data_IF_272899539353
#
_entry.id   IF_272899539353
#
_cell.length_a   1.000
_cell.length_b   1.000
_cell.length_c   1.000
_cell.angle_alpha   90.00
_cell.angle_beta   90.00
_cell.angle_gamma   90.00
#
_symmetry.space_group_name_H-M   'P 1'
#
loop_
_entity.id
_entity.type
_entity.pdbx_description
1 polymer ?
#
# COMPACT_ATOMS: atom_id res chain seq x y z
N UNK A 1 -3.96 0.32 -20.29
CA UNK A 1 -4.73 -0.66 -18.93
C UNK A 1 -4.68 0.35 -17.81
N UNK A 2 -5.53 -0.35 -17.02
CA UNK A 2 -6.08 0.15 -15.45
C UNK A 2 -4.50 0.21 -14.54
N UNK A 3 -4.03 1.49 -14.04
CA UNK A 3 -3.24 1.76 -12.94
C UNK A 3 -3.59 1.96 -11.67
N UNK A 4 -3.75 1.30 -11.32
CA UNK A 4 -4.14 1.22 -9.63
C UNK A 4 -3.36 1.68 -8.54
N UNK A 5 -3.67 2.61 -7.62
CA UNK A 5 -3.14 3.11 -6.61
C UNK A 5 -3.81 3.77 -5.58
N UNK A 6 -2.81 4.63 -4.72
CA UNK A 6 -3.95 5.14 -3.49
C UNK A 6 -3.33 6.50 -2.97
N UNK A 7 -3.78 7.34 -2.54
CA UNK A 7 -3.60 9.06 -2.56
C UNK A 7 -4.43 8.84 -1.24
N UNK A 8 -3.28 9.32 -0.24
CA UNK A 8 -3.64 9.54 1.42
C UNK A 8 -3.63 11.05 1.75
N UNK A 9 -4.57 11.59 1.69
CA UNK A 9 -4.77 12.79 3.08
C UNK A 9 -3.92 12.68 4.44
N UNK A 10 -2.65 13.07 4.42
CA UNK A 10 -2.12 12.91 6.15
C UNK A 10 -2.46 14.17 7.13
N UNK A 11 -3.36 15.10 6.56
CA UNK A 11 -4.04 16.04 7.33
C UNK A 11 -5.30 15.61 8.06
N UNK A 12 -5.80 14.12 7.49
CA UNK A 12 -7.21 13.85 7.94
C UNK A 12 -7.17 12.21 8.23
N UNK A 13 -6.11 11.92 8.58
CA UNK A 13 -5.41 10.43 9.33
C UNK A 13 -5.70 10.79 10.49
N UNK A 14 -5.97 10.16 11.26
CA UNK A 14 -5.92 10.21 12.67
C UNK A 14 -5.65 8.88 13.58
N UNK A 15 -5.08 8.48 12.92
CA UNK A 15 -4.56 6.72 13.27
C UNK A 15 -5.59 6.33 13.64
N UNK A 16 -6.60 6.54 13.98
CA UNK A 16 -7.70 5.55 14.66
C UNK A 16 -7.57 3.79 14.14
N UNK A 17 -6.68 3.38 13.50
CA UNK A 17 -6.10 1.92 13.24
C UNK A 17 -7.64 1.36 12.86
N UNK A 18 -8.44 1.54 12.23
CA UNK A 18 -9.53 1.00 11.38
C UNK A 18 -9.63 0.28 10.31
N UNK A 19 -8.16 1.35 9.33
CA UNK A 19 -8.05 0.32 8.28
C UNK A 19 -6.63 -0.63 8.47
N UNK A 20 -6.39 -0.96 9.54
CA UNK A 20 -5.62 -1.95 9.87
C UNK A 20 -6.33 -3.50 10.32
N UNK A 21 -7.28 -2.95 11.38
CA UNK A 21 -8.44 -4.22 11.73
C UNK A 21 -9.24 -4.40 10.29
N UNK A 22 -9.89 -3.80 9.64
CA UNK A 22 -10.55 -4.16 8.27
C UNK A 22 -9.43 -5.24 7.76
N UNK A 23 -8.34 -4.68 7.57
CA UNK A 23 -7.53 -5.15 6.42
C UNK A 23 -7.23 -6.34 6.66
N UNK A 24 -7.37 -6.96 8.29
CA UNK A 24 -7.25 -8.16 9.18
C UNK A 24 -8.22 -9.05 9.00
N UNK A 25 -9.57 -8.64 9.15
CA UNK A 25 -10.46 -9.01 8.75
C UNK A 25 -10.64 -9.55 7.70
N UNK A 26 -10.70 -8.53 6.91
CA UNK A 26 -10.95 -8.89 5.18
C UNK A 26 -10.09 -10.11 4.58
N UNK A 27 -9.05 -10.13 5.02
CA UNK A 27 -7.77 -10.56 4.21
C UNK A 27 -7.44 -12.07 5.22
N UNK A 28 -7.92 -12.39 6.39
CA UNK A 28 -7.42 -13.38 6.75
C UNK A 28 -6.34 -13.15 7.52
N UNK A 29 -5.52 -11.83 8.13
CA UNK A 29 -4.21 -11.87 8.10
C UNK A 29 -3.91 -12.10 9.83
N UNK A 30 -2.99 -13.66 9.95
CA UNK A 30 -2.88 -14.09 11.32
C UNK A 30 -2.06 -12.75 12.61
N UNK A 31 -2.45 -13.49 13.63
CA UNK A 31 -2.36 -12.67 14.70
C UNK A 31 -0.57 -12.05 14.77
N UNK A 32 -0.83 -10.76 15.25
CA UNK A 32 0.52 -10.40 14.84
C UNK A 32 1.61 -9.81 13.81
N UNK A 33 0.49 -10.24 12.72
CA UNK A 33 1.11 -9.99 11.40
C UNK A 33 0.12 -8.74 10.86
N UNK A 34 0.93 -7.62 9.58
CA UNK A 34 0.19 -6.66 9.36
C UNK A 34 0.76 -6.20 8.06
N UNK A 35 -1.15 -5.87 6.92
CA UNK A 35 -0.49 -5.81 5.62
C UNK A 35 -0.75 -4.42 5.38
N UNK A 36 -1.11 -3.43 7.06
CA UNK A 36 -1.27 -2.33 6.68
C UNK A 36 -1.27 -1.87 8.38
N UNK A 37 -0.39 -0.31 8.29
CA UNK A 37 -0.08 -0.53 10.01
C UNK A 37 -0.01 1.57 9.98
N UNK A 38 0.01 2.32 11.05
CA UNK A 38 -0.05 3.38 11.74
C UNK A 38 1.63 4.12 11.79
N UNK A 39 1.95 5.06 10.55
CA UNK A 39 3.17 5.24 11.03
C UNK A 39 3.18 6.66 12.24
N UNK A 40 3.72 6.98 12.48
CA UNK A 40 3.73 8.49 13.54
C UNK A 40 5.22 9.08 13.14
N UNK A 41 5.38 10.55 12.54
CA UNK A 41 6.88 10.93 12.40
C UNK A 41 6.44 12.09 13.13
N UNK A 42 7.07 12.38 14.10
CA UNK A 42 7.66 13.98 14.79
C UNK A 42 9.16 14.42 14.03
N UNK A 43 8.71 15.41 13.57
CA UNK A 43 9.73 16.76 13.11
C UNK A 43 9.86 18.30 13.79
N UNK A 44 10.78 18.70 13.49
CA UNK A 44 11.04 20.13 13.98
C UNK A 44 11.73 19.87 15.46
N UNK A 45 11.67 21.20 15.91
CA UNK A 45 12.59 21.37 17.33
C UNK A 45 11.21 22.16 18.52
N UNK A 46 11.52 21.63 19.42
CA UNK A 46 10.75 22.96 20.87
C UNK A 46 10.79 24.63 20.59
N UNK A 47 9.81 24.91 20.86
CA UNK A 47 8.53 24.73 20.56
C UNK A 47 7.60 24.47 19.10
N UNK A 48 8.32 24.59 18.27
CA UNK A 48 8.08 24.69 16.73
C UNK A 48 8.16 22.75 16.34
N UNK A 49 7.03 22.07 16.76
CA UNK A 49 6.74 20.41 16.77
C UNK A 49 6.00 20.46 15.53
N UNK A 50 5.99 19.52 14.51
CA UNK A 50 4.86 18.56 13.79
C UNK A 50 4.71 17.53 14.07
N UNK A 51 3.70 16.92 14.06
CA UNK A 51 3.32 15.48 14.28
C UNK A 51 2.42 15.36 12.85
N UNK A 52 2.76 14.47 12.01
CA UNK A 52 2.29 13.57 10.75
C UNK A 52 1.69 12.22 11.51
N UNK A 53 0.63 11.56 10.92
CA UNK A 53 -0.12 10.49 11.16
C UNK A 53 -0.21 9.62 10.08
N UNK A 54 0.30 8.93 9.06
CA UNK A 54 -0.34 8.27 7.98
C UNK A 54 -0.71 6.66 7.94
N UNK A 55 -1.43 5.79 7.40
CA UNK A 55 -1.09 4.70 7.32
C UNK A 55 -0.69 4.43 6.19
N UNK A 56 0.12 3.40 5.81
CA UNK A 56 1.30 2.72 5.61
C UNK A 56 1.00 0.99 5.04
N UNK A 57 1.22 1.06 3.94
CA UNK A 57 1.57 -0.54 3.43
C UNK A 57 2.24 -0.60 2.15
N UNK A 58 2.26 -2.03 1.50
CA UNK A 58 2.32 -2.26 0.20
C UNK A 58 2.63 -1.00 -1.05
N UNK A 59 3.42 -0.06 -1.33
CA UNK A 59 3.23 0.68 -2.33
C UNK A 59 2.94 0.20 -3.82
N UNK A 60 2.65 -0.97 -4.02
CA UNK A 60 2.61 -1.56 -5.09
C UNK A 60 2.85 -1.20 -6.30
N UNK A 61 4.89 -0.90 -6.22
CA UNK A 61 4.96 -0.08 -7.14
C UNK A 61 5.34 0.01 -8.74
N UNK A 62 5.44 0.67 -9.73
CA UNK A 62 5.84 0.21 -11.13
C UNK A 62 7.17 -0.57 -11.38
N UNK A 63 8.05 0.07 -10.96
CA UNK A 63 9.40 -1.07 -10.63
C UNK A 63 9.46 -1.68 -9.49
N UNK A 64 8.71 -2.78 -9.00
CA UNK A 64 9.16 -3.95 -7.90
C UNK A 64 10.33 -4.39 -7.53
N UNK A 65 11.28 -3.76 -6.47
CA UNK A 65 12.26 -5.21 -6.79
C UNK A 65 11.86 -6.32 -6.16
N UNK A 66 10.91 -6.48 -5.65
CA UNK A 66 10.02 -7.73 -4.98
C UNK A 66 9.89 -7.95 -5.91
N UNK A 67 9.59 -8.26 -7.07
CA UNK A 67 9.41 -9.41 -8.25
C UNK A 67 10.40 -9.51 -9.27
N UNK A 68 11.20 -8.38 -9.72
CA UNK A 68 12.65 -8.90 -9.96
C UNK A 68 13.64 -9.92 -9.03
N UNK A 69 13.51 -9.71 -7.92
CA UNK A 69 14.31 -10.67 -6.98
C UNK A 69 13.86 -11.77 -7.31
N UNK A 70 12.62 -12.26 -7.62
CA UNK A 70 11.72 -13.56 -6.94
C UNK A 70 12.09 -14.76 -7.56
N UNK A 71 13.05 -15.94 -7.72
CA UNK A 71 13.44 -16.82 -8.60
C UNK A 71 12.34 -17.52 -8.85
N UNK A 72 10.81 -17.80 -8.42
CA UNK A 72 10.21 -18.70 -8.70
C UNK A 72 9.13 -17.37 -9.69
N UNK A 73 8.80 -16.57 -9.88
CA UNK A 73 8.10 -15.82 -10.49
C UNK A 73 6.56 -15.86 -9.49
N UNK A 74 7.06 -16.21 -8.54
CA UNK A 74 6.02 -16.17 -7.44
C UNK A 74 5.11 -14.69 -7.14
N UNK A 75 6.76 -13.59 -7.09
CA UNK A 75 5.57 -12.52 -6.90
C UNK A 75 6.09 -11.42 -8.25
N UNK A 76 4.42 -11.24 -8.19
CA UNK A 76 4.53 -10.42 -9.95
C UNK A 76 3.81 -9.25 -10.02
N UNK A 77 3.56 -9.03 -11.18
CA UNK A 77 2.79 -7.68 -11.67
C UNK A 77 1.50 -8.59 -12.17
N UNK A 78 0.02 -8.42 -11.88
CA UNK A 78 -0.86 -8.87 -11.83
C UNK A 78 -1.50 -7.58 -13.45
N UNK A 79 -1.68 -8.01 -14.36
CA UNK A 79 -2.05 -7.40 -15.50
C UNK A 79 -3.38 -6.02 -15.50
N UNK A 80 -4.32 -6.82 -14.22
CA UNK A 80 -5.76 -6.42 -13.83
C UNK A 80 -5.16 -4.97 -12.56
N UNK A 81 -4.86 -3.92 -13.34
CA UNK A 81 -4.78 -2.83 -12.50
C UNK A 81 -2.94 -2.88 -12.16
N UNK A 82 -1.78 -3.49 -12.25
CA UNK A 82 -1.02 -3.21 -12.48
C UNK A 82 -0.60 -3.62 -11.17
N UNK A 83 -0.97 -4.50 -10.75
CA UNK A 83 -1.18 -4.89 -8.77
C UNK A 83 -0.24 -6.01 -8.70
N UNK A 84 0.44 -5.64 -7.52
CA UNK A 84 1.92 -6.39 -6.95
C UNK A 84 1.14 -7.80 -6.61
N UNK A 85 1.35 -8.77 -6.91
CA UNK A 85 0.94 -9.72 -5.82
C UNK A 85 1.74 -10.55 -5.34
N UNK A 86 1.26 -11.93 -5.04
CA UNK A 86 2.41 -13.64 -4.84
C UNK A 86 1.50 -13.95 -4.96
N UNK A 87 1.60 -15.31 -5.72
CA UNK A 87 1.45 -16.44 -6.28
C UNK A 87 1.63 -17.47 -4.55
N UNK A 88 0.53 -17.33 -3.64
CA UNK A 88 1.06 -18.72 -2.99
C UNK A 88 1.87 -19.90 -2.98
N UNK A 89 1.26 -20.53 -3.82
CA UNK A 89 1.87 -21.73 -4.51
C UNK A 89 2.93 -21.77 -5.41
N UNK A 90 3.62 -21.09 -5.67
CA UNK A 90 4.51 -20.96 -6.32
C UNK A 90 5.89 -20.16 -5.23
N UNK A 91 5.38 -19.82 -3.94
CA UNK A 91 6.32 -19.17 -3.17
C UNK A 91 7.07 -20.12 -2.14
N UNK A 92 8.10 -20.30 -2.30
CA UNK A 92 8.95 -20.87 -1.66
C UNK A 92 9.64 -21.08 -0.53
N UNK A 93 9.16 -19.38 -0.03
CA UNK A 93 9.22 -19.06 1.21
C UNK A 93 10.77 -18.01 1.45
N UNK A 94 11.99 -17.88 0.64
CA UNK A 94 13.13 -17.46 0.44
C UNK A 94 13.31 -16.13 1.09
N UNK A 95 12.48 -15.33 0.72
CA UNK A 95 12.23 -14.05 2.06
C UNK A 95 13.35 -12.94 0.90
N UNK A 96 13.56 -13.44 -0.02
CA UNK A 96 14.12 -12.33 -1.19
C UNK A 96 13.30 -10.62 -1.61
N UNK A 97 12.23 -11.20 -1.41
CA UNK A 97 11.49 -9.65 -1.66
C UNK A 97 11.11 -9.23 -0.38
N UNK A 98 10.97 -9.94 0.71
CA UNK A 98 11.27 -8.99 1.43
C UNK A 98 12.69 -8.23 2.05
N UNK A 99 13.45 -8.64 1.88
CA UNK A 99 14.87 -8.32 2.23
C UNK A 99 15.05 -6.89 1.04
N UNK A 100 14.24 -7.08 -0.23
CA UNK A 100 14.47 -6.39 -1.25
C UNK A 100 13.43 -4.97 -1.29
N UNK A 101 12.68 -4.92 -0.29
CA UNK A 101 11.60 -4.33 -0.12
C UNK A 101 11.70 -2.75 0.70
N UNK A 102 12.34 -1.64 0.25
CA UNK A 102 12.28 -0.28 1.27
C UNK A 102 11.40 0.14 1.88
N UNK A 103 10.22 -0.49 1.86
CA UNK A 103 9.40 0.27 2.84
C UNK A 103 9.04 -1.05 3.72
N UNK A 104 9.56 -2.05 4.04
CA UNK A 104 9.21 -3.43 4.73
C UNK A 104 8.04 -3.85 4.62
N UNK A 105 7.12 -3.69 3.40
CA UNK A 105 5.73 -4.26 3.23
C UNK A 105 5.37 -5.30 3.17
N UNK A 106 6.42 -6.16 3.55
CA UNK A 106 6.13 -7.94 3.57
C UNK A 106 6.44 -8.43 4.85
N UNK A 107 5.68 -9.79 4.99
CA UNK A 107 5.69 -10.47 6.23
C UNK A 107 5.32 -11.80 5.35
N UNK A 108 6.12 -13.21 6.49
CA UNK A 108 6.25 -14.42 5.81
C UNK A 108 4.99 -14.96 6.67
N UNK A 109 3.98 -15.55 5.96
CA UNK A 109 2.54 -16.18 6.54
C UNK A 109 3.59 -17.14 7.39
N UNK A 110 2.57 -17.60 8.25
CA UNK A 110 2.70 -18.85 9.37
C UNK A 110 3.11 -20.24 8.02
N UNK A 111 2.05 -19.78 7.14
CA UNK A 111 2.08 -21.45 6.02
C UNK A 111 3.43 -21.34 5.06
N UNK A 112 4.47 -20.16 5.46
CA UNK A 112 5.65 -20.62 4.78
C UNK A 112 5.80 -19.84 3.23
N UNK A 113 4.69 -18.69 3.09
CA UNK A 113 4.75 -18.05 1.65
C UNK A 113 5.01 -16.17 2.14
N UNK A 114 5.33 -15.52 1.06
CA UNK A 114 5.10 -14.23 1.55
C UNK A 114 4.04 -13.71 1.64
N UNK A 115 3.54 -12.64 2.36
CA UNK A 115 2.18 -11.99 1.66
C UNK A 115 2.10 -10.66 2.48
N UNK A 116 1.06 -9.83 1.94
CA UNK A 116 1.28 -8.48 2.03
C UNK A 116 -0.45 -7.75 1.34
N UNK A 117 -0.28 -6.21 1.77
CA UNK A 117 -1.41 -5.30 0.85
C UNK A 117 -1.21 -6.44 -0.90
N UNK A 118 -2.44 -6.27 -1.25
CA UNK A 118 -3.42 -6.84 -2.34
C UNK A 118 -4.04 -5.41 -3.13
N UNK A 119 -4.17 -4.37 -2.47
CA UNK A 119 -5.35 -3.79 -2.77
C UNK A 119 -6.86 -4.34 -2.64
N UNK A 120 -7.32 -5.61 -2.07
CA UNK A 120 -8.01 -6.19 -1.88
C UNK A 120 -8.52 -6.92 -2.91
N UNK A 121 -7.75 -7.07 -4.06
CA UNK A 121 -7.80 -7.22 -5.58
C UNK A 121 -9.85 -7.95 -6.35
N UNK A 122 -9.83 -8.57 -5.15
CA UNK A 122 -11.31 -9.89 -5.10
C UNK A 122 -12.33 -8.34 -5.10
N UNK A 123 -12.07 -7.74 -3.81
CA UNK A 123 -13.44 -6.90 -4.34
C UNK A 123 -12.72 -5.26 -5.44
N UNK A 124 -12.02 -5.00 -5.30
CA UNK A 124 -11.98 -4.62 -6.61
C UNK A 124 -12.29 -4.95 -8.26
N UNK A 125 -12.07 -5.87 -8.13
CA UNK A 125 -12.60 -6.86 -9.70
C UNK A 125 -14.18 -7.06 -9.14
N UNK A 126 -14.86 -6.73 -8.44
CA UNK A 126 -15.91 -6.48 -8.03
C UNK A 126 -16.46 -4.70 -8.07
N UNK A 127 -15.65 -4.43 -8.52
CA UNK A 127 -16.26 -2.39 -8.61
C UNK A 127 -15.97 -2.26 -7.35
N UNK A 128 -15.59 -2.61 -6.07
CA UNK A 128 -16.00 -2.47 -5.18
C UNK A 128 -14.41 -1.96 -4.32
N UNK A 129 -14.21 -0.72 -3.69
CA UNK A 129 -13.04 0.05 -2.90
C UNK A 129 -12.96 -1.32 -1.88
N UNK A 130 -10.92 -1.34 -1.92
CA UNK A 130 -10.59 -1.86 -0.77
C UNK A 130 -11.25 -1.71 0.37
N UNK A 131 -11.34 -2.50 0.84
CA UNK A 131 -11.78 -2.40 2.73
C UNK A 131 -11.50 -1.49 3.42
N UNK A 132 -10.10 -1.24 3.60
CA UNK A 132 -9.57 0.05 4.59
C UNK A 132 -9.78 1.17 4.17
N UNK A 133 -10.08 1.93 2.79
CA UNK A 133 -10.79 2.98 2.37
C UNK A 133 -12.28 2.79 2.18
N UNK A 134 -12.96 1.65 2.56
CA UNK A 134 -14.62 1.80 2.56
C UNK A 134 -14.87 2.26 4.35
N UNK A 135 -14.21 1.50 5.20
CA UNK A 135 -14.45 2.05 6.82
C UNK A 135 -13.75 2.79 7.07
N UNK A 136 -12.40 4.09 6.49
CA UNK A 136 -11.82 4.96 7.16
C UNK A 136 -12.86 6.05 7.36
N UNK A 137 -13.24 6.43 8.67
CA UNK A 137 -14.19 7.67 9.98
C UNK A 137 -13.69 9.17 8.58
N UNK A 138 -12.83 9.31 8.37
CA UNK A 138 -12.61 10.46 7.64
C UNK A 138 -12.11 10.77 6.47
N UNK A 139 -12.48 9.64 5.60
CA UNK A 139 -12.56 9.64 4.10
C UNK A 139 -10.88 9.92 3.40
N UNK A 140 -9.60 9.80 4.72
CA UNK A 140 -8.37 10.00 4.33
C UNK A 140 -7.92 9.53 3.11
N UNK A 141 -8.05 8.30 2.69
CA UNK A 141 -7.96 7.30 1.63
C UNK A 141 -8.79 7.50 0.30
N UNK A 142 -7.99 7.57 -0.75
CA UNK A 142 -8.89 7.68 -2.43
C UNK A 142 -8.03 6.52 -3.11
N UNK A 143 -8.91 5.25 -3.62
CA UNK A 143 -8.22 4.42 -4.23
C UNK A 143 -8.53 4.72 -5.62
N UNK A 144 -7.97 4.78 -6.48
CA UNK A 144 -8.58 4.74 -8.21
C UNK A 144 -7.48 4.25 -9.03
N UNK A 145 -7.59 4.73 -10.73
CA UNK A 145 -7.01 4.49 -11.79
C UNK A 145 -6.20 5.91 -11.81
N UNK A 146 -4.90 6.10 -11.68
CA UNK A 146 -4.08 6.86 -11.83
C UNK A 146 -3.73 6.96 -13.63
N UNK A 147 -4.12 5.81 -14.43
CA UNK A 147 -4.25 6.31 -16.01
C UNK A 147 -5.17 6.64 -16.55
N UNK A 148 -6.68 6.90 -15.83
CA UNK A 148 -7.57 7.38 -15.87
C UNK A 148 -7.66 9.57 -15.46
N UNK A 149 -7.73 10.22 -16.31
CA UNK A 149 -7.85 11.68 -15.56
C UNK A 149 -8.72 12.57 -14.67
N UNK A 150 -9.71 11.67 -15.51
CA UNK A 150 -11.36 11.93 -14.16
C UNK A 150 -11.36 11.12 -13.29
N UNK A 151 -10.36 10.23 -12.68
CA UNK A 151 -10.15 9.43 -11.79
C UNK A 151 -10.29 10.44 -10.67
N UNK A 152 -11.10 10.28 -9.37
CA UNK A 152 -10.57 11.21 -7.82
C UNK A 152 -8.78 11.00 -7.36
N UNK A 153 -8.49 10.21 -7.76
CA UNK A 153 -6.67 10.25 -7.61
C UNK A 153 -6.21 10.94 -8.65
N UNK A 154 -6.40 11.21 -9.87
CA UNK A 154 -5.72 12.08 -10.70
C UNK A 154 -5.85 13.28 -10.81
N UNK A 155 -7.01 13.85 -10.35
CA UNK A 155 -7.40 15.10 -9.58
C UNK A 155 -7.21 15.15 -8.36
N UNK A 156 -6.92 14.42 -7.64
CA UNK A 156 -5.99 15.00 -6.18
C UNK A 156 -4.60 15.45 -6.08
N UNK A 157 -4.04 14.63 -7.20
CA UNK A 157 -2.70 14.55 -7.49
C UNK A 157 -2.51 16.01 -8.54
N UNK A 158 -3.16 16.22 -9.08
CA UNK A 158 -2.99 17.51 -10.03
C UNK A 158 -3.53 18.91 -9.30
N UNK A 159 -3.99 18.52 -8.26
CA UNK A 159 -4.82 20.24 -7.44
C UNK A 159 -3.73 20.26 -6.30
N UNK A 160 -3.01 19.12 -5.71
CA UNK A 160 -2.73 19.61 -4.41
C UNK A 160 -1.20 18.67 -4.16
N UNK A 161 -0.37 19.64 -3.30
CA UNK A 161 1.47 18.71 -3.43
C UNK A 161 1.42 17.85 -2.51
N UNK A 162 1.87 16.46 -2.92
CA UNK A 162 2.31 15.67 -2.36
C UNK A 162 3.20 14.75 -2.84
N UNK A 163 3.64 13.55 -1.96
CA UNK A 163 5.02 13.26 -2.07
C UNK A 163 5.57 11.48 -1.82
N UNK A 164 6.16 10.69 -2.23
CA UNK A 164 6.17 9.40 -2.34
C UNK A 164 6.86 8.57 -1.10
N UNK A 165 6.95 7.94 -0.57
CA UNK A 165 8.00 7.69 0.45
C UNK A 165 9.05 7.18 -0.27
N UNK A 166 10.34 7.48 0.14
CA UNK A 166 12.02 6.68 0.08
C UNK A 166 11.52 6.84 -1.70
N UNK A 167 11.58 8.04 -2.06
CA UNK A 167 11.88 8.37 -4.02
C UNK A 167 13.22 8.13 -4.17
N UNK A 168 14.28 8.16 -3.49
CA UNK A 168 15.39 7.73 -3.43
C UNK A 168 15.70 6.29 -4.25
N UNK A 169 14.72 5.18 -3.42
CA UNK A 169 14.84 3.76 -3.98
C UNK A 169 14.41 3.56 -5.38
N UNK A 170 13.86 4.39 -6.09
CA UNK A 170 13.79 4.36 -7.61
C UNK A 170 12.53 3.35 -7.64
N UNK A 171 11.95 3.13 -6.91
CA UNK A 171 10.52 1.91 -6.98
C UNK A 171 9.13 2.51 -8.02
N UNK A 172 9.46 3.79 -7.94
CA UNK A 172 8.20 4.25 -8.34
C UNK A 172 7.13 4.02 -7.52
N UNK A 173 6.48 4.24 -6.41
CA UNK A 173 5.77 3.91 -5.81
C UNK A 173 4.25 4.26 -6.02
N UNK A 174 2.98 3.78 -6.11
CA UNK A 174 1.69 3.72 -6.35
C UNK A 174 1.19 4.13 -5.05
N UNK A 175 1.47 4.58 -4.33
CA UNK A 175 0.90 5.38 -2.61
C UNK A 175 1.55 7.07 -2.82
N UNK A 176 0.73 7.83 -2.36
CA UNK A 176 0.89 9.31 -2.51
C UNK A 176 0.43 10.04 -1.63
N UNK A 177 1.32 10.65 -0.54
CA UNK A 177 0.77 11.33 0.56
C UNK A 177 0.29 13.05 0.43
N UNK A 178 -0.69 13.13 0.78
CA UNK A 178 -1.23 14.88 0.61
C UNK A 178 -0.51 15.24 1.49
N UNK A 179 0.18 16.58 1.56
CA UNK A 179 0.60 17.44 2.73
C UNK A 179 -0.13 18.88 2.72
#
# INVERSE_FOLDING_TARGET
MARFGMVIDTRRCVGCTDCVVACKTENDVPEGLNRDWIATETTGRFPTLHLEIRTERCNHCDNPPCVSCCPTGASHVEPFGAIVLVTHELCIGCKACHASCPYDARFVHPEGYADKCTFCIHRVKEGKDPACVSVCPTRCMTFGDFDDPNSAVSQQLSARPHHALIPAAGTEPRIFYLT
#
